data_IF_504278509837
#
_entry.id   IF_504278509837
#
_cell.length_a   1.000
_cell.length_b   1.000
_cell.length_c   1.000
_cell.angle_alpha   90.00
_cell.angle_beta   90.00
_cell.angle_gamma   90.00
#
_symmetry.space_group_name_H-M   'P 1'
#
loop_
_entity.id
_entity.type
_entity.pdbx_description
1 polymer ?
#
# COMPACT_ATOMS: atom_id res chain seq x y z
N UNK A 1 -39.17 7.42 -13.79
CA UNK A 1 -39.17 7.74 -14.93
C UNK A 1 -40.38 9.36 -14.96
N UNK A 2 -38.80 9.95 -15.26
CA UNK A 2 -39.49 11.63 -15.93
C UNK A 2 -37.72 12.36 -16.03
N UNK A 3 -37.32 12.01 -17.64
CA UNK A 3 -36.31 13.17 -17.92
C UNK A 3 -36.48 14.18 -18.00
N UNK A 4 -35.79 15.26 -17.52
CA UNK A 4 -35.61 16.09 -17.69
C UNK A 4 -34.68 16.43 -19.23
N UNK A 5 -35.38 17.01 -20.56
CA UNK A 5 -34.40 17.37 -21.44
C UNK A 5 -34.30 18.67 -21.27
N UNK A 6 -32.88 18.92 -21.69
CA UNK A 6 -32.42 20.57 -21.68
C UNK A 6 -32.62 20.98 -23.33
N UNK A 7 -33.40 22.07 -23.08
CA UNK A 7 -33.34 23.07 -24.33
C UNK A 7 -32.80 23.39 -25.53
N UNK A 8 -32.56 22.93 -26.65
CA UNK A 8 -31.48 23.14 -28.06
C UNK A 8 -32.04 24.75 -28.27
N UNK A 9 -31.28 25.44 -28.05
CA UNK A 9 -31.18 26.91 -28.80
C UNK A 9 -30.60 27.17 -29.96
N UNK A 10 -30.98 27.14 -30.87
CA UNK A 10 -30.59 27.72 -32.59
C UNK A 10 -30.21 29.48 -32.33
N UNK A 11 -28.81 29.29 -33.03
CA UNK A 11 -28.59 30.95 -33.34
C UNK A 11 -28.94 31.64 -34.32
N UNK A 12 -29.02 33.35 -34.33
CA UNK A 12 -28.51 33.45 -34.91
C UNK A 12 -27.34 34.66 -34.68
N UNK A 13 -26.35 35.22 -35.86
CA UNK A 13 -24.99 35.47 -36.09
C UNK A 13 -25.44 36.78 -35.90
N UNK A 14 -24.33 38.02 -35.43
CA UNK A 14 -24.08 39.17 -35.23
C UNK A 14 -23.31 39.60 -33.79
N UNK A 15 -22.43 40.21 -34.16
CA UNK A 15 -21.47 40.94 -32.73
C UNK A 15 -20.24 40.72 -32.09
N UNK A 16 -19.25 40.66 -32.24
CA UNK A 16 -18.20 40.16 -31.71
C UNK A 16 -18.31 40.80 -29.88
N UNK A 17 -18.44 39.86 -29.04
CA UNK A 17 -18.11 40.22 -27.37
C UNK A 17 -17.94 39.11 -27.27
N UNK A 18 -16.22 39.27 -26.49
CA UNK A 18 -15.79 38.03 -25.91
C UNK A 18 -16.49 37.85 -24.26
N UNK A 19 -18.31 36.66 -25.08
CA UNK A 19 -18.49 36.03 -23.61
C UNK A 19 -17.50 34.89 -23.38
N UNK A 20 -16.65 34.98 -22.47
CA UNK A 20 -16.37 34.00 -21.44
C UNK A 20 -17.44 32.72 -21.12
N UNK A 21 -17.81 31.87 -22.01
CA UNK A 21 -18.82 30.88 -21.56
C UNK A 21 -17.78 30.16 -20.54
N UNK A 22 -19.00 30.56 -19.31
CA UNK A 22 -18.67 29.49 -18.16
C UNK A 22 -19.48 28.26 -18.23
N UNK A 23 -18.80 27.21 -19.08
CA UNK A 23 -19.11 25.92 -18.70
C UNK A 23 -19.46 25.25 -17.54
N UNK A 24 -20.61 25.28 -16.85
CA UNK A 24 -20.83 24.54 -15.53
C UNK A 24 -20.47 23.04 -16.03
N UNK A 25 -19.35 22.89 -15.26
CA UNK A 25 -18.84 21.27 -14.68
C UNK A 25 -19.85 20.78 -14.23
N UNK A 26 -20.57 20.76 -14.86
CA UNK A 26 -21.51 19.14 -13.79
C UNK A 26 -20.59 18.24 -13.41
N UNK A 27 -19.90 18.42 -12.18
CA UNK A 27 -19.14 17.71 -11.38
C UNK A 27 -20.20 16.40 -10.80
N UNK A 28 -20.53 15.62 -11.21
CA UNK A 28 -21.36 14.89 -10.52
C UNK A 28 -20.61 14.59 -8.65
N UNK A 29 -21.68 15.47 -8.52
CA UNK A 29 -21.28 15.23 -6.51
C UNK A 29 -21.50 13.96 -6.41
N UNK A 30 -20.24 13.60 -5.77
CA UNK A 30 -20.34 12.27 -4.43
C UNK A 30 -19.20 11.26 -4.84
N UNK A 31 -18.94 11.14 -6.11
CA UNK A 31 -18.00 9.88 -6.19
C UNK A 31 -16.20 10.34 -6.34
N UNK A 32 -15.48 9.13 -5.81
CA UNK A 32 -14.38 9.77 -5.40
C UNK A 32 -13.18 8.86 -6.22
N UNK A 33 -12.64 9.33 -6.96
CA UNK A 33 -11.09 8.69 -7.63
C UNK A 33 -10.22 8.19 -6.57
N UNK A 34 -9.58 7.75 -7.28
CA UNK A 34 -8.14 6.71 -6.95
C UNK A 34 -7.14 7.98 -6.59
N UNK A 35 -6.93 7.81 -4.91
CA UNK A 35 -6.28 8.90 -4.10
C UNK A 35 -4.43 8.95 -4.63
N UNK A 36 -4.34 7.78 -4.96
CA UNK A 36 -2.69 7.68 -5.67
C UNK A 36 -2.35 7.29 -7.16
N UNK A 37 -1.44 7.68 -7.51
CA UNK A 37 -0.59 7.71 -8.57
C UNK A 37 0.27 6.08 -8.88
N UNK A 38 -0.54 5.28 -8.70
CA UNK A 38 0.47 3.88 -8.79
C UNK A 38 -0.46 2.74 -9.27
N UNK A 39 -0.04 1.87 -9.85
CA UNK A 39 -1.18 0.55 -10.18
C UNK A 39 -1.32 -0.62 -9.44
N UNK A 40 -2.47 -0.88 -8.65
CA UNK A 40 -2.87 -1.71 -7.17
C UNK A 40 -2.30 -2.93 -7.86
N UNK A 41 -1.75 -4.01 -7.33
CA UNK A 41 -1.20 -5.10 -7.35
C UNK A 41 0.24 -5.09 -8.42
N UNK A 42 0.74 -4.15 -8.90
CA UNK A 42 1.77 -4.28 -9.25
C UNK A 42 3.17 -3.50 -9.08
N UNK A 43 2.33 -2.03 -8.62
CA UNK A 43 3.62 -1.23 -8.08
C UNK A 43 3.35 -0.22 -6.36
N UNK A 44 1.52 -0.61 -6.06
CA UNK A 44 1.47 -0.50 -4.85
C UNK A 44 0.44 -1.69 -4.30
N UNK A 45 -0.26 -1.88 -3.25
CA UNK A 45 -1.25 -2.72 -2.90
C UNK A 45 -1.95 -1.87 -1.94
N UNK A 46 -3.30 -2.42 -1.61
CA UNK A 46 -3.79 -1.99 -0.46
C UNK A 46 -3.84 -3.26 0.70
N UNK A 47 -3.01 -2.60 1.71
CA UNK A 47 -2.26 -3.43 2.70
C UNK A 47 -3.51 -3.40 3.93
N UNK A 48 -4.55 -2.52 4.49
CA UNK A 48 -5.71 -2.24 5.45
C UNK A 48 -6.33 -1.80 4.84
N UNK A 49 -7.75 -1.87 5.30
CA UNK A 49 -8.96 -1.13 5.09
C UNK A 49 -9.66 -0.82 6.25
N UNK A 50 -10.54 -0.25 6.13
CA UNK A 50 -11.58 0.39 7.07
C UNK A 50 -11.79 -0.67 8.18
N UNK A 51 -11.53 -0.72 8.94
CA UNK A 51 -12.50 -1.38 9.86
C UNK A 51 -13.87 -1.69 10.51
N UNK A 52 -14.77 -2.60 9.76
CA UNK A 52 -16.38 -2.96 10.33
C UNK A 52 -16.82 -3.52 11.13
N UNK A 53 -15.56 -4.80 11.80
CA UNK A 53 -15.92 -5.19 12.73
C UNK A 53 -16.48 -4.20 14.10
N UNK A 54 -17.45 -4.97 14.67
CA UNK A 54 -18.11 -3.98 15.72
C UNK A 54 -17.01 -4.62 17.22
N UNK A 55 -16.36 -4.08 17.96
CA UNK A 55 -15.06 -4.33 19.38
C UNK A 55 -14.06 -4.51 18.95
N UNK A 56 -13.49 -5.26 19.39
CA UNK A 56 -11.91 -5.22 19.69
C UNK A 56 -11.18 -6.20 18.56
N UNK A 57 -12.69 -7.03 17.69
CA UNK A 57 -11.90 -7.42 16.59
C UNK A 57 -12.29 -6.45 15.54
N UNK A 58 -11.58 -7.18 14.21
CA UNK A 58 -11.22 -5.99 13.08
C UNK A 58 -11.68 -7.09 11.57
N UNK A 59 -12.25 -6.08 11.07
CA UNK A 59 -12.73 -7.13 9.56
C UNK A 59 -12.38 -6.10 8.49
N UNK A 60 -12.03 -6.13 7.25
CA UNK A 60 -11.98 -5.29 6.49
C UNK A 60 -13.85 -5.46 5.64
N UNK A 61 -13.57 -4.71 4.26
CA UNK A 61 -14.72 -4.87 3.34
C UNK A 61 -15.02 -6.16 2.70
N UNK A 62 -14.49 -7.09 2.63
CA UNK A 62 -15.34 -8.30 2.79
C UNK A 62 -15.02 -9.19 3.87
N UNK A 63 -15.01 -8.81 5.10
CA UNK A 63 -15.07 -10.12 6.23
C UNK A 63 -13.97 -10.63 5.94
N UNK A 64 -12.35 -10.13 5.54
CA UNK A 64 -11.32 -10.49 5.48
C UNK A 64 -10.47 -10.06 6.61
N UNK A 65 -9.24 -10.35 6.66
CA UNK A 65 -8.63 -9.79 7.76
C UNK A 65 -7.43 -8.76 7.25
N UNK A 66 -7.78 -7.98 6.15
CA UNK A 66 -6.83 -6.33 5.83
C UNK A 66 -7.32 -5.62 6.62
N UNK A 67 -7.43 -5.70 8.16
CA UNK A 67 -7.71 -4.88 8.91
C UNK A 67 -6.70 -4.46 10.36
N UNK A 68 -7.06 -3.75 11.06
CA UNK A 68 -6.80 -4.00 12.31
C UNK A 68 -7.73 -3.04 13.75
N UNK A 69 -8.26 -3.67 14.73
CA UNK A 69 -8.49 -2.59 15.51
C UNK A 69 -9.23 -1.10 15.67
N UNK A 70 -9.81 -0.31 15.26
CA UNK A 70 -10.21 0.72 14.97
C UNK A 70 -9.38 1.65 13.57
N UNK A 71 -9.25 0.62 12.78
CA UNK A 71 -8.22 1.57 11.65
C UNK A 71 -9.56 2.12 10.74
N UNK A 72 -9.14 3.34 10.58
CA UNK A 72 -9.76 4.41 10.11
C UNK A 72 -9.67 4.84 8.14
N UNK A 73 -8.76 4.16 8.05
CA UNK A 73 -8.52 4.57 6.63
C UNK A 73 -8.69 3.21 6.02
N UNK A 74 -8.20 3.51 4.55
CA UNK A 74 -7.49 2.73 3.88
C UNK A 74 -6.23 3.22 3.29
N UNK A 75 -4.92 1.90 3.49
CA UNK A 75 -3.53 2.27 3.49
C UNK A 75 -3.26 1.75 2.04
N UNK A 76 -2.63 2.71 1.07
CA UNK A 76 -1.97 2.34 -0.48
C UNK A 76 -0.34 2.11 -0.26
N UNK A 77 -0.28 0.80 0.12
CA UNK A 77 1.33 1.01 0.46
C UNK A 77 1.82 0.45 -0.97
N UNK A 78 3.40 1.50 -0.55
CA UNK A 78 4.67 1.51 -1.55
C UNK A 78 5.47 0.83 -1.47
N UNK A 79 6.63 0.29 -2.08
CA UNK A 79 7.41 0.04 -1.52
C UNK A 79 8.55 1.35 -1.23
N UNK A 80 9.80 1.42 -0.55
CA UNK A 80 10.39 2.06 -0.23
C UNK A 80 11.00 2.75 -1.14
N UNK A 81 11.47 1.98 -2.10
CA UNK A 81 12.42 2.79 -3.67
C UNK A 81 11.36 3.35 -4.29
N UNK A 82 10.44 3.22 -4.58
CA UNK A 82 9.19 3.88 -5.15
C UNK A 82 8.73 5.38 -4.09
N UNK A 83 8.57 5.14 -3.00
CA UNK A 83 8.67 6.29 -2.00
C UNK A 83 9.60 7.17 -2.45
N UNK A 84 11.01 7.03 -2.48
CA UNK A 84 11.90 7.56 -2.62
C UNK A 84 12.40 8.24 -4.25
N UNK A 85 11.74 7.53 -5.41
CA UNK A 85 11.32 7.81 -6.88
C UNK A 85 9.98 9.00 -6.69
N UNK A 86 9.11 9.01 -5.46
CA UNK A 86 8.25 9.92 -5.65
C UNK A 86 6.84 9.29 -6.41
N UNK A 87 6.00 9.13 -5.32
CA UNK A 87 4.47 8.64 -5.94
C UNK A 87 3.85 9.24 -5.67
N UNK A 88 3.31 10.04 -6.04
CA UNK A 88 1.70 11.22 -5.86
C UNK A 88 0.73 10.63 -5.41
N UNK A 89 0.46 11.74 -4.13
CA UNK A 89 -0.82 11.89 -3.85
C UNK A 89 -2.02 13.20 -4.49
N UNK A 90 -3.08 12.31 -4.96
CA UNK A 90 -3.83 12.94 -5.89
C UNK A 90 -5.14 13.24 -5.05
N UNK A 91 -6.14 14.68 -5.41
CA UNK A 91 -7.17 15.10 -4.44
C UNK A 91 -8.07 13.86 -5.32
N UNK A 92 -9.16 13.04 -4.26
CA UNK A 92 -10.04 12.24 -4.67
C UNK A 92 -11.05 12.60 -5.29
N UNK A 93 -11.89 13.73 -4.58
CA UNK A 93 -12.95 14.62 -5.27
C UNK A 93 -12.26 15.90 -5.37
N UNK A 94 -13.09 16.94 -6.05
CA UNK A 94 -13.22 18.39 -5.76
C UNK A 94 -14.09 18.91 -4.76
N UNK A 95 -12.64 19.79 -3.52
CA UNK A 95 -13.40 20.52 -2.44
C UNK A 95 -12.30 21.96 -2.11
N UNK A 96 -12.38 21.75 -0.61
CA UNK A 96 -10.92 23.15 -0.66
C UNK A 96 -10.27 22.66 1.00
N UNK A 97 -9.18 22.69 1.06
CA UNK A 97 -8.10 22.64 2.06
C UNK A 97 -8.77 23.10 2.88
N UNK A 98 -9.13 22.57 4.02
CA UNK A 98 -9.56 22.81 5.31
C UNK A 98 -8.56 23.28 6.51
N UNK A 99 -7.33 22.04 5.64
CA UNK A 99 -6.11 22.27 6.89
C UNK A 99 -5.06 21.30 6.42
N UNK A 100 -3.59 21.50 7.10
CA UNK A 100 -2.76 20.99 6.30
C UNK A 100 -1.57 20.94 7.80
N UNK A 101 -0.86 19.71 7.55
CA UNK A 101 0.60 20.06 8.36
C UNK A 101 1.89 19.26 7.63
N UNK A 102 2.67 19.83 7.69
CA UNK A 102 4.03 19.55 6.53
C UNK A 102 5.48 19.67 8.03
N UNK A 103 6.31 18.76 7.21
CA UNK A 103 7.37 19.28 8.05
C UNK A 103 8.47 17.96 9.06
N UNK A 104 7.23 17.19 9.48
CA UNK A 104 7.83 15.99 10.38
C UNK A 104 8.58 15.37 9.20
N UNK A 105 9.57 14.55 9.50
CA UNK A 105 10.77 13.73 9.35
C UNK A 105 9.98 12.45 8.92
N UNK A 106 10.42 12.02 7.86
CA UNK A 106 9.82 10.54 7.26
C UNK A 106 10.90 9.32 8.10
N UNK A 107 10.10 8.66 9.12
CA UNK A 107 10.86 8.00 10.03
C UNK A 107 9.75 7.10 10.51
N UNK A 108 10.14 5.46 10.58
CA UNK A 108 9.32 4.59 10.50
C UNK A 108 8.58 4.49 12.41
N UNK A 109 7.85 4.97 12.87
CA UNK A 109 7.48 4.75 14.37
C UNK A 109 8.51 3.42 15.30
N UNK A 110 8.75 2.63 14.13
CA UNK A 110 10.03 1.28 14.54
C UNK A 110 10.87 1.81 14.59
N UNK A 111 11.64 3.42 14.21
CA UNK A 111 12.65 3.79 14.89
C UNK A 111 12.82 5.15 15.41
N UNK A 112 11.73 5.75 15.03
CA UNK A 112 11.51 6.92 15.58
C UNK A 112 10.80 7.00 17.09
N UNK A 113 10.08 6.02 17.73
CA UNK A 113 9.26 5.56 18.82
C UNK A 113 8.00 6.22 18.63
N UNK A 114 7.10 6.07 19.78
CA UNK A 114 5.64 6.76 20.02
C UNK A 114 5.69 8.28 20.50
N UNK A 115 6.46 8.61 21.32
CA UNK A 115 6.40 9.82 21.88
C UNK A 115 6.84 11.14 21.21
N UNK A 116 7.23 10.83 19.78
CA UNK A 116 7.80 11.58 18.90
C UNK A 116 6.60 11.93 17.95
N UNK A 117 5.75 11.20 18.20
CA UNK A 117 4.20 11.50 16.99
C UNK A 117 3.12 11.45 18.43
N UNK A 118 3.14 11.87 19.36
CA UNK A 118 1.68 11.52 19.97
C UNK A 118 1.14 12.83 19.80
N UNK A 119 -0.40 12.63 19.05
CA UNK A 119 -1.36 13.81 18.97
C UNK A 119 -0.82 14.60 17.32
N UNK A 120 -0.11 13.68 16.81
CA UNK A 120 0.00 14.06 15.27
C UNK A 120 0.55 12.71 14.24
N UNK A 121 -0.38 11.36 14.73
CA UNK A 121 -0.18 10.35 14.30
C UNK A 121 -0.45 10.36 12.81
N UNK A 122 -1.28 11.36 12.04
CA UNK A 122 -1.26 11.48 10.46
C UNK A 122 0.32 11.73 9.55
N UNK A 123 0.95 12.35 10.77
CA UNK A 123 2.11 12.80 10.25
C UNK A 123 2.30 14.32 9.35
N UNK A 124 2.73 14.10 7.98
CA UNK A 124 2.50 14.95 7.48
C UNK A 124 0.81 14.89 6.73
N UNK A 125 0.47 16.08 6.29
CA UNK A 125 -0.64 15.65 5.81
C UNK A 125 -1.61 16.58 5.50
N UNK A 126 -3.18 16.21 5.54
CA UNK A 126 -3.79 17.42 4.75
C UNK A 126 -5.83 16.80 4.54
N UNK A 127 -6.43 17.66 5.02
CA UNK A 127 -7.64 17.40 4.58
C UNK A 127 -8.74 18.18 4.04
N UNK A 128 -9.35 17.65 3.12
CA UNK A 128 -10.10 18.33 2.14
C UNK A 128 -11.51 18.48 2.21
N UNK A 129 -12.19 19.23 2.09
CA UNK A 129 -13.80 19.33 2.35
C UNK A 129 -14.03 19.27 1.27
N UNK A 130 -15.24 18.78 1.16
CA UNK A 130 -16.12 18.72 -0.10
C UNK A 130 -17.26 19.39 -0.38
N UNK A 131 -17.99 19.61 -1.22
CA UNK A 131 -19.34 20.60 -1.05
C UNK A 131 -20.55 19.71 -0.15
N UNK A 132 -20.02 18.39 -0.10
CA UNK A 132 -21.45 18.07 0.67
C UNK A 132 -20.99 17.77 2.25
N UNK A 133 -20.43 18.56 2.53
CA UNK A 133 -19.55 18.36 3.91
C UNK A 133 -18.72 16.77 4.38
N UNK A 134 -18.76 16.04 3.19
CA UNK A 134 -17.78 14.90 3.24
C UNK A 134 -16.45 15.62 3.36
N UNK A 135 -15.19 15.01 4.13
CA UNK A 135 -14.34 15.29 4.61
C UNK A 135 -12.89 14.16 3.97
N UNK A 136 -12.15 14.14 2.84
CA UNK A 136 -11.16 13.29 2.54
C UNK A 136 -9.65 14.08 3.37
N UNK A 137 -9.12 12.79 4.15
CA UNK A 137 -8.28 13.16 4.81
C UNK A 137 -6.67 12.34 4.07
N UNK A 138 -5.77 12.77 4.12
CA UNK A 138 -4.99 12.41 3.53
C UNK A 138 -3.29 12.35 4.72
N UNK A 139 -2.60 11.36 4.90
CA UNK A 139 -2.10 10.93 5.91
C UNK A 139 -0.75 10.47 5.42
N UNK A 140 0.90 10.53 6.61
CA UNK A 140 1.87 9.90 6.12
C UNK A 140 2.59 10.56 4.98
N UNK A 141 2.37 11.83 4.28
CA UNK A 141 3.24 12.54 3.33
C UNK A 141 4.35 12.73 3.65
N UNK A 142 4.96 12.81 2.31
CA UNK A 142 6.34 13.18 2.72
C UNK A 142 6.77 14.31 2.99
N UNK A 143 7.80 14.52 4.02
CA UNK A 143 8.48 15.89 4.46
C UNK A 143 8.40 17.02 3.25
N UNK A 144 8.00 18.20 3.05
CA UNK A 144 8.30 19.18 2.61
C UNK A 144 7.71 19.16 1.36
N UNK A 145 6.55 18.10 0.79
CA UNK A 145 6.03 17.38 -0.43
C UNK A 145 4.93 18.17 -0.60
N UNK A 146 3.92 18.65 0.15
CA UNK A 146 2.94 19.35 0.02
C UNK A 146 2.83 20.51 -0.97
N UNK A 147 1.97 20.36 -1.76
CA UNK A 147 1.53 21.30 -3.02
C UNK A 147 0.64 22.36 -3.31
N UNK A 148 -0.17 22.25 -2.02
CA UNK A 148 -1.53 23.13 -1.49
C UNK A 148 -1.35 23.53 -0.31
N UNK A 149 -2.18 24.45 0.22
CA UNK A 149 -2.03 24.98 1.52
C UNK A 149 -3.61 25.35 2.08
N UNK A 150 -3.21 25.96 3.33
CA UNK A 150 -4.85 25.67 3.53
C UNK A 150 -5.94 26.93 2.70
N UNK A 151 -6.99 26.84 2.71
CA UNK A 151 -8.11 27.50 1.91
C UNK A 151 -7.80 27.20 0.41
N UNK A 152 -6.65 26.65 0.01
CA UNK A 152 -6.52 26.45 -1.71
C UNK A 152 -7.64 25.20 -1.74
N UNK A 153 -8.65 25.74 -3.90
CA UNK A 153 -9.75 24.90 -3.72
C UNK A 153 -8.95 23.79 -4.78
N UNK A 154 -9.22 22.24 -4.94
CA UNK A 154 -8.37 21.67 -5.22
C UNK A 154 -9.44 20.86 -6.01
N UNK A 155 -9.25 20.68 -7.76
CA UNK A 155 -9.67 19.77 -8.40
C UNK A 155 -9.53 18.43 -8.19
N UNK A 156 -10.29 17.04 -8.81
CA UNK A 156 -10.05 15.77 -8.69
C UNK A 156 -9.14 15.72 -9.70
N UNK A 157 -8.00 14.91 -8.83
CA UNK A 157 -7.09 14.08 -10.00
C UNK A 157 -5.68 15.01 -9.33
N UNK A 158 -6.14 16.05 -8.84
CA UNK A 158 -4.84 17.44 -8.39
C UNK A 158 -3.84 17.10 -7.45
N UNK A 159 -2.39 16.64 -8.02
CA UNK A 159 -1.80 16.31 -7.09
C UNK A 159 -1.05 17.44 -6.03
N UNK A 160 -1.72 16.66 -4.46
CA UNK A 160 -1.61 17.38 -3.67
C UNK A 160 -0.01 17.32 -2.99
N UNK A 161 0.83 16.56 -3.22
CA UNK A 161 2.12 16.16 -2.39
C UNK A 161 2.89 14.33 -3.11
N UNK A 162 3.49 13.72 -1.94
CA UNK A 162 4.15 12.58 -2.38
C UNK A 162 4.13 11.62 -1.65
N UNK A 163 3.73 10.46 -1.41
CA UNK A 163 3.62 9.70 -0.33
C UNK A 163 4.92 9.61 0.90
N UNK A 164 4.69 9.50 2.03
CA UNK A 164 6.21 9.43 2.18
C UNK A 164 5.96 8.40 4.23
N UNK A 165 6.51 8.92 4.89
CA UNK A 165 6.58 8.05 6.23
C UNK A 165 6.63 8.82 7.60
N UNK A 166 5.86 9.95 7.50
CA UNK A 166 5.95 10.50 8.57
C UNK A 166 4.50 10.08 8.97
N UNK A 167 4.68 10.18 11.15
CA UNK A 167 3.23 10.25 11.52
C UNK A 167 3.55 8.57 12.36
N UNK A 168 2.61 8.27 12.55
CA UNK A 168 2.63 6.39 13.03
C UNK A 168 2.26 5.83 12.26
N UNK A 169 3.13 5.63 11.30
CA UNK A 169 3.66 4.50 10.41
C UNK A 169 4.45 3.18 10.25
N UNK A 170 4.58 2.38 10.55
CA UNK A 170 5.69 1.30 9.83
C UNK A 170 6.45 1.25 8.67
N UNK A 171 5.62 1.33 7.73
CA UNK A 171 5.82 0.69 6.16
C UNK A 171 5.18 2.50 4.74
N UNK A 172 6.35 2.58 3.90
CA UNK A 172 5.62 3.75 2.88
C UNK A 172 4.07 3.73 2.76
N UNK A 173 3.35 4.48 2.65
CA UNK A 173 2.17 4.40 2.18
C UNK A 173 1.10 5.50 2.59
N UNK A 174 0.48 5.56 1.72
CA UNK A 174 -1.08 6.67 1.78
C UNK A 174 -1.86 6.04 2.61
N UNK A 175 -2.45 6.84 3.83
CA UNK A 175 -3.46 6.64 4.73
C UNK A 175 -4.86 7.53 4.48
N UNK A 176 -5.45 6.94 3.50
CA UNK A 176 -6.69 7.64 3.26
C UNK A 176 -8.13 7.43 3.75
N UNK A 177 -8.41 8.42 4.79
CA UNK A 177 -9.61 8.47 5.41
C UNK A 177 -10.57 9.34 4.79
N UNK A 178 -12.44 8.23 4.83
CA UNK A 178 -13.48 9.51 4.68
C UNK A 178 -14.00 9.62 5.52
N UNK A 179 -14.51 11.23 5.92
CA UNK A 179 -15.82 11.55 7.03
C UNK A 179 -16.77 12.09 7.05
N UNK A 180 -18.13 11.91 7.01
CA UNK A 180 -18.69 12.69 7.04
C UNK A 180 -19.85 13.16 8.47
N UNK A 181 -19.82 14.00 8.91
CA UNK A 181 -20.65 14.37 10.23
C UNK A 181 -19.62 13.83 11.72
N UNK A 182 -18.51 13.75 11.56
CA UNK A 182 -17.73 13.40 12.21
C UNK A 182 -17.72 11.56 12.29
N UNK A 183 -18.13 11.32 11.45
CA UNK A 183 -18.15 9.61 11.44
C UNK A 183 -17.46 8.86 10.42
N UNK A 184 -16.28 7.81 10.92
CA UNK A 184 -15.49 7.50 9.41
C UNK A 184 -16.60 6.32 8.71
N UNK A 185 -16.16 6.30 7.37
CA UNK A 185 -16.99 5.68 6.00
C UNK A 185 -16.11 4.81 5.39
N UNK A 186 -16.15 3.78 5.60
CA UNK A 186 -15.37 2.57 4.58
C UNK A 186 -15.87 3.56 2.99
N UNK A 187 -14.64 3.50 1.94
CA UNK A 187 -15.14 3.89 0.57
C UNK A 187 -15.56 2.80 -0.15
N UNK A 188 -15.44 1.66 0.19
CA UNK A 188 -15.37 0.54 -0.38
C UNK A 188 -17.29 0.05 -0.35
N UNK A 189 -17.90 0.02 0.55
CA UNK A 189 -19.05 0.12 0.91
C UNK A 189 -19.70 0.99 1.02
N UNK A 190 -19.46 2.27 1.58
CA UNK A 190 -20.30 3.68 1.62
C UNK A 190 -20.99 3.15 3.37
N UNK A 191 -20.26 2.42 4.51
CA UNK A 191 -21.18 2.31 5.79
C UNK A 191 -19.86 2.96 6.59
N UNK A 192 -20.17 3.04 8.24
CA UNK A 192 -19.51 3.46 8.76
C UNK A 192 -18.90 2.31 9.13
N UNK A 193 -17.62 2.92 9.81
CA UNK A 193 -16.04 2.14 11.03
C UNK A 193 -17.40 1.38 11.64
N UNK A 194 -17.46 0.10 12.12
CA UNK A 194 -18.03 -0.81 13.02
C UNK A 194 -19.18 -1.00 13.00
N UNK A 195 -19.87 -0.85 11.85
CA UNK A 195 -20.79 -0.95 11.32
C UNK A 195 -21.53 -2.64 10.88
N UNK A 196 -20.34 -3.74 10.97
CA UNK A 196 -20.29 -5.01 10.40
C UNK A 196 -20.08 -5.08 8.99
N UNK A 197 -19.23 -5.72 8.54
CA UNK A 197 -19.02 -6.31 7.15
C UNK A 197 -19.87 -6.99 6.06
N UNK A 198 -20.98 -7.62 7.22
CA UNK A 198 -21.66 -8.52 6.00
C UNK A 198 -23.06 -7.98 5.93
N UNK A 199 -22.85 -6.25 5.27
CA UNK A 199 -24.00 -5.59 5.39
C UNK A 199 -24.58 -6.22 3.83
N UNK A 200 -26.43 -6.05 3.95
CA UNK A 200 -26.68 -6.22 2.52
C UNK A 200 -26.42 -5.74 1.67
N UNK A 201 -26.59 -4.45 1.87
CA UNK A 201 -25.91 -3.18 0.64
C UNK A 201 -25.02 -2.38 0.05
N UNK A 202 -24.07 -2.69 -0.30
CA UNK A 202 -22.47 -1.85 -0.66
C UNK A 202 -23.33 -0.39 -1.32
N UNK A 203 -22.91 0.73 -0.52
CA UNK A 203 -22.97 1.75 -1.65
C UNK A 203 -21.89 2.88 -1.73
N UNK A 204 -20.84 2.12 -2.35
CA UNK A 204 -19.27 2.54 -2.78
C UNK A 204 -19.45 4.05 -3.05
N UNK A 205 -17.92 4.49 -2.23
CA UNK A 205 -18.07 6.42 -2.21
C UNK A 205 -17.38 6.26 -3.57
N UNK A 206 -16.18 5.38 -4.01
CA UNK A 206 -15.49 5.66 -5.12
C UNK A 206 -16.32 5.40 -6.67
N UNK A 207 -15.99 5.97 -7.28
CA UNK A 207 -16.54 6.06 -8.63
C UNK A 207 -16.32 4.13 -9.41
N UNK A 208 -17.15 4.29 -10.55
CA UNK A 208 -16.61 2.76 -11.02
C UNK A 208 -15.36 2.43 -11.49
N UNK A 209 -14.84 3.64 -12.15
CA UNK A 209 -13.74 3.40 -12.89
C UNK A 209 -12.47 3.26 -11.48
N UNK A 210 -12.57 3.96 -10.30
CA UNK A 210 -11.89 3.73 -9.15
C UNK A 210 -11.93 2.38 -8.41
N UNK A 211 -12.76 1.95 -8.56
CA UNK A 211 -13.41 0.37 -7.90
C UNK A 211 -12.67 -0.52 -9.22
N UNK A 212 -12.92 -0.11 -10.72
CA UNK A 212 -12.00 -1.24 -11.35
C UNK A 212 -10.64 -1.09 -11.20
N UNK A 213 -9.85 0.22 -11.20
CA UNK A 213 -8.86 0.32 -10.70
C UNK A 213 -7.89 -0.71 -9.23
N UNK A 214 -9.13 -0.61 -8.51
CA UNK A 214 -8.28 -0.98 -7.20
C UNK A 214 -9.33 -2.47 -6.57
N UNK A 215 -8.73 -3.48 -7.15
CA UNK A 215 -9.20 -4.94 -7.18
C UNK A 215 -9.03 -5.11 -5.62
N UNK A 216 -9.79 -6.08 -4.74
CA UNK A 216 -9.40 -6.54 -3.65
C UNK A 216 -8.44 -7.61 -3.87
N UNK A 217 -7.20 -7.56 -3.35
CA UNK A 217 -5.91 -8.30 -2.97
C UNK A 217 -5.89 -8.82 -2.10
N UNK A 218 -5.66 -10.09 -1.57
CA UNK A 218 -6.29 -10.44 -0.24
C UNK A 218 -4.63 -10.65 0.38
N UNK A 219 -3.89 -11.18 -1.09
CA UNK A 219 -2.55 -11.29 -0.21
C UNK A 219 -1.34 -11.05 -1.38
N UNK A 220 -0.09 -10.89 -0.81
CA UNK A 220 0.84 -10.91 -2.28
C UNK A 220 2.45 -10.73 -1.61
N UNK A 221 3.13 -11.13 -2.74
CA UNK A 221 5.10 -10.82 -2.42
C UNK A 221 5.10 -8.86 -1.49
N UNK A 222 5.63 -8.85 -0.84
CA UNK A 222 6.74 -7.83 -0.60
C UNK A 222 8.12 -7.40 -1.54
N UNK A 223 8.43 -8.81 -1.42
CA UNK A 223 10.17 -9.27 -2.03
C UNK A 223 10.87 -9.66 -1.23
N UNK A 224 12.29 -10.11 -1.79
CA UNK A 224 12.63 -11.25 -1.69
C UNK A 224 14.27 -10.76 -1.96
N UNK A 225 14.95 -11.70 -0.94
CA UNK A 225 16.56 -11.38 -1.48
C UNK A 225 17.42 -12.50 -1.12
N UNK A 226 18.45 -11.86 -1.45
CA UNK A 226 19.67 -12.83 -0.31
C UNK A 226 20.63 -11.88 0.51
N UNK A 227 20.84 -12.26 1.54
CA UNK A 227 21.95 -11.33 2.48
C UNK A 227 22.98 -12.59 3.08
N UNK A 228 23.91 -11.87 3.26
CA UNK A 228 24.80 -12.25 4.55
C UNK A 228 24.58 -12.92 5.75
N UNK A 229 23.34 -12.31 6.27
CA UNK A 229 22.63 -12.74 7.61
C UNK A 229 21.63 -12.26 7.27
N UNK A 230 20.50 -13.10 8.28
CA UNK A 230 19.28 -12.60 8.39
C UNK A 230 18.64 -11.50 8.45
N UNK A 231 17.92 -10.74 7.80
CA UNK A 231 17.68 -9.17 7.57
C UNK A 231 16.35 -9.07 8.59
N UNK A 232 17.11 -7.89 9.13
CA UNK A 232 15.51 -7.13 10.25
C UNK A 232 14.44 -6.93 9.43
N UNK A 233 13.30 -7.60 9.81
CA UNK A 233 12.09 -6.67 8.82
C UNK A 233 11.54 -5.55 9.61
N UNK A 234 11.99 -4.70 11.01
CA UNK A 234 11.66 -3.95 10.86
C UNK A 234 12.75 -2.19 10.17
N UNK A 235 13.71 -3.36 9.31
CA UNK A 235 14.37 -2.05 8.85
C UNK A 235 14.52 -2.42 7.30
N UNK A 236 13.98 -3.39 6.93
CA UNK A 236 14.33 -4.35 5.51
C UNK A 236 13.22 -3.79 4.31
N UNK A 237 11.62 -3.08 5.13
CA UNK A 237 10.87 -2.41 4.27
C UNK A 237 11.05 -0.97 4.31
N UNK A 238 11.99 -0.31 5.41
CA UNK A 238 11.86 0.73 5.82
C UNK A 238 12.69 1.86 5.77
N UNK A 239 13.88 1.35 4.78
CA UNK A 239 15.38 1.94 4.36
C UNK A 239 15.43 1.53 3.19
N UNK A 240 16.45 2.46 2.55
CA UNK A 240 17.04 2.01 1.19
C UNK A 240 17.89 0.77 2.17
N UNK A 241 18.22 -0.57 1.08
CA UNK A 241 18.80 -1.13 1.15
C UNK A 241 20.15 -1.38 1.03
N UNK A 242 21.39 -1.24 2.05
CA UNK A 242 22.52 -1.60 1.55
C UNK A 242 22.90 -2.51 0.11
N UNK A 243 23.51 -2.59 -1.05
CA UNK A 243 23.84 -3.42 -1.76
C UNK A 243 24.76 -4.10 -0.39
N UNK A 244 24.19 -5.46 0.00
CA UNK A 244 24.82 -6.19 0.74
C UNK A 244 25.79 -6.97 -0.23
N UNK A 245 27.39 -7.04 -0.16
CA UNK A 245 28.37 -7.24 -1.04
C UNK A 245 28.44 -8.87 -0.38
N UNK A 246 27.45 -9.83 -1.10
CA UNK A 246 28.22 -10.94 -0.65
C UNK A 246 28.81 -11.61 -1.25
N UNK A 247 29.72 -12.36 -0.25
CA UNK A 247 31.33 -12.69 -0.80
C UNK A 247 31.04 -14.49 -0.47
N UNK A 248 32.54 -14.68 -1.48
CA UNK A 248 32.81 -16.15 -1.51
C UNK A 248 33.13 -16.46 0.10
N UNK A 249 33.80 -15.49 0.95
CA UNK A 249 33.71 -15.70 1.85
C UNK A 249 32.63 -15.36 3.58
N UNK A 250 31.39 -14.98 3.09
CA UNK A 250 30.28 -14.41 3.62
C UNK A 250 29.89 -16.10 4.26
N UNK A 251 30.00 -15.81 6.12
CA UNK A 251 29.72 -16.66 6.78
C UNK A 251 28.20 -17.82 6.42
N UNK A 252 27.57 -17.10 5.83
CA UNK A 252 25.78 -18.06 5.50
C UNK A 252 25.67 -17.30 4.39
N UNK A 253 25.29 -18.33 3.98
CA UNK A 253 23.56 -17.63 2.52
C UNK A 253 22.38 -17.48 3.66
N UNK A 254 21.80 -16.75 3.31
CA UNK A 254 20.30 -16.23 3.91
C UNK A 254 19.40 -16.13 2.41
N UNK A 255 18.38 -16.67 1.80
CA UNK A 255 17.25 -15.94 0.99
C UNK A 255 16.10 -16.75 1.95
N UNK A 256 16.26 -15.01 1.96
CA UNK A 256 14.61 -14.50 2.31
C UNK A 256 13.57 -13.89 1.14
N UNK A 257 12.48 -13.91 1.96
CA UNK A 257 10.95 -13.99 1.43
C UNK A 257 9.93 -13.04 2.14
N UNK A 258 9.37 -11.63 1.61
CA UNK A 258 8.54 -11.50 2.77
C UNK A 258 6.87 -11.45 1.91
N UNK A 259 6.01 -11.68 2.73
CA UNK A 259 4.72 -11.49 2.27
C UNK A 259 3.77 -10.35 3.15
N UNK A 260 2.45 -10.41 2.08
CA UNK A 260 1.50 -9.68 3.27
C UNK A 260 0.33 -10.23 2.98
N UNK A 261 -0.34 -9.48 4.03
CA UNK A 261 -2.25 -10.42 4.37
C UNK A 261 -2.09 -12.45 4.26
N UNK A 262 -1.48 -12.78 5.26
CA UNK A 262 -1.04 -14.07 5.30
C UNK A 262 -2.28 -14.40 6.18
N UNK A 263 -3.02 -15.69 6.10
CA UNK A 263 -3.45 -16.15 6.55
C UNK A 263 -3.59 -17.39 7.40
N UNK A 264 -4.73 -17.87 8.63
CA UNK A 264 -3.86 -18.95 9.47
C UNK A 264 -4.01 -20.15 8.10
N UNK A 265 -3.17 -21.21 8.36
CA UNK A 265 -3.12 -22.33 7.92
C UNK A 265 -2.52 -21.96 5.74
N UNK A 266 -2.18 -21.25 5.84
CA UNK A 266 -0.87 -20.90 4.42
C UNK A 266 -0.10 -21.17 4.47
N UNK A 267 0.55 -21.91 3.90
CA UNK A 267 1.84 -22.75 3.89
C UNK A 267 2.95 -22.02 2.72
N UNK A 268 4.02 -21.73 3.29
CA UNK A 268 5.13 -21.30 2.49
C UNK A 268 6.54 -22.27 2.22
N UNK A 269 6.66 -22.26 1.10
CA UNK A 269 8.13 -23.16 0.85
C UNK A 269 9.22 -22.58 0.30
N UNK A 270 10.38 -22.59 0.61
CA UNK A 270 11.10 -21.74 0.26
C UNK A 270 12.57 -22.68 0.00
N UNK A 271 13.38 -22.79 -1.29
CA UNK A 271 14.35 -23.41 -1.38
C UNK A 271 15.41 -22.95 -2.28
N UNK A 272 16.50 -23.19 -2.11
CA UNK A 272 18.23 -22.61 -2.64
C UNK A 272 18.40 -23.35 -3.54
N UNK A 273 18.99 -22.96 -5.06
CA UNK A 273 19.51 -24.21 -5.88
C UNK A 273 20.76 -23.78 -6.29
N UNK A 274 21.99 -23.67 -5.50
CA UNK A 274 22.99 -23.79 -5.50
C UNK A 274 23.98 -24.08 -7.20
N UNK A 275 25.05 -23.05 -7.88
CA UNK A 275 25.07 -23.47 -9.51
C UNK A 275 25.51 -24.79 -9.05
N UNK A 276 26.07 -25.47 -8.35
CA UNK A 276 26.44 -26.95 -7.94
C UNK A 276 25.88 -27.88 -6.92
N UNK A 277 25.35 -28.76 -7.55
CA UNK A 277 24.82 -29.85 -6.46
C UNK A 277 23.12 -29.81 -6.20
N UNK A 278 22.53 -30.53 -5.49
CA UNK A 278 20.89 -30.52 -5.68
C UNK A 278 20.47 -28.86 -4.79
N UNK A 279 19.50 -29.07 -4.92
CA UNK A 279 18.67 -27.52 -4.43
C UNK A 279 18.65 -28.19 -2.81
N UNK A 280 18.59 -27.11 -1.88
CA UNK A 280 18.66 -27.06 -0.61
C UNK A 280 16.46 -26.48 0.13
N UNK A 281 16.09 -27.46 0.37
CA UNK A 281 14.76 -27.05 0.84
C UNK A 281 14.21 -27.07 2.06
N UNK A 282 13.60 -26.28 2.81
CA UNK A 282 13.37 -26.48 4.30
C UNK A 282 11.78 -27.03 3.77
N UNK A 283 11.21 -28.00 4.89
CA UNK A 283 9.92 -28.27 5.48
C UNK A 283 9.39 -26.97 5.17
N UNK A 284 8.01 -27.32 4.53
CA UNK A 284 6.83 -26.07 4.32
C UNK A 284 6.56 -25.46 5.64
N UNK A 285 6.46 -24.26 5.80
CA UNK A 285 6.36 -23.16 6.84
C UNK A 285 4.68 -23.13 7.03
N UNK A 286 4.19 -23.46 8.03
CA UNK A 286 2.34 -23.47 8.00
C UNK A 286 2.38 -21.94 8.68
N UNK A 287 1.59 -21.08 8.41
CA UNK A 287 0.77 -19.79 9.11
C UNK A 287 0.23 -20.33 10.24
N UNK A 288 0.71 -19.79 11.59
CA UNK A 288 -0.19 -20.28 12.87
C UNK A 288 -1.62 -19.61 12.74
N UNK A 289 -1.66 -18.08 12.41
CA UNK A 289 -2.47 -17.23 12.82
C UNK A 289 -2.91 -16.34 11.86
N UNK A 290 -3.52 -15.58 11.35
CA UNK A 290 -3.98 -14.27 10.23
C UNK A 290 -2.68 -13.49 11.03
N UNK A 291 -1.70 -12.73 9.68
CA UNK A 291 -0.62 -11.75 10.43
C UNK A 291 -0.52 -11.06 8.53
N UNK A 292 -0.43 -9.43 8.97
CA UNK A 292 -0.24 -8.11 8.07
C UNK A 292 0.74 -8.69 7.02
N UNK A 293 1.62 -9.20 7.91
CA UNK A 293 3.27 -9.46 7.08
C UNK A 293 3.87 -10.65 7.69
N UNK A 294 4.32 -11.22 7.07
CA UNK A 294 5.81 -11.90 7.53
C UNK A 294 6.72 -12.16 6.77
N UNK A 295 8.00 -12.35 7.27
CA UNK A 295 9.46 -12.83 6.14
C UNK A 295 10.15 -14.11 6.93
N UNK A 296 10.14 -14.44 5.77
CA UNK A 296 10.62 -15.94 6.04
C UNK A 296 12.13 -16.83 5.40
N UNK A 297 12.96 -17.21 5.74
CA UNK A 297 14.19 -17.27 5.43
C UNK A 297 14.64 -18.83 5.61
N UNK A 298 15.60 -19.08 4.68
CA UNK A 298 16.51 -20.38 4.37
C UNK A 298 18.16 -19.83 4.77
N UNK A 299 18.32 -20.44 6.17
CA UNK A 299 19.84 -20.00 6.23
C UNK A 299 21.02 -21.26 5.97
N UNK A 300 21.42 -21.02 5.29
CA UNK A 300 22.90 -21.92 5.53
C UNK A 300 24.12 -21.65 5.93
N UNK A 301 24.65 -22.30 6.38
CA UNK A 301 26.16 -21.74 7.31
C UNK A 301 27.29 -22.08 6.52
N UNK A 302 28.00 -21.57 5.68
CA UNK A 302 29.37 -21.86 4.99
C UNK A 302 30.29 -22.88 6.07
N UNK A 303 30.55 -24.16 5.32
CA UNK A 303 31.30 -24.81 5.87
C UNK A 303 32.75 -24.49 6.61
N UNK A 304 33.60 -24.82 7.46
CA UNK A 304 34.47 -24.18 7.76
C UNK A 304 35.57 -24.44 6.67
N UNK A 305 36.53 -23.82 6.40
CA UNK A 305 37.67 -24.00 6.06
C UNK A 305 37.83 -23.85 3.93
N UNK A 306 36.08 -23.62 3.69
CA UNK A 306 35.24 -23.87 2.14
C UNK A 306 35.45 -22.30 1.78
N UNK A 307 34.97 -22.38 0.51
CA UNK A 307 34.52 -20.97 0.01
C UNK A 307 33.15 -21.49 -0.56
N UNK A 308 31.92 -20.20 -0.69
CA UNK A 308 30.46 -20.07 -1.81
C UNK A 308 31.12 -20.30 -3.02
N UNK A 309 30.66 -21.85 -3.95
CA UNK A 309 30.89 -21.63 -5.02
C UNK A 309 30.77 -20.22 -6.13
N UNK A 310 31.37 -19.95 -6.49
CA UNK A 310 30.89 -19.29 -7.76
C UNK A 310 30.02 -19.51 -8.96
N UNK A 311 29.48 -18.69 -9.21
CA UNK A 311 28.48 -18.91 -10.17
C UNK A 311 26.98 -18.53 -10.22
N UNK A 312 25.52 -18.94 -10.39
CA UNK A 312 23.98 -18.24 -9.97
C UNK A 312 23.52 -19.29 -9.13
N UNK A 313 23.41 -18.97 -7.55
CA UNK A 313 22.10 -19.16 -6.41
C UNK A 313 21.09 -18.73 -7.21
N UNK A 314 19.98 -19.85 -7.10
CA UNK A 314 18.53 -19.24 -7.33
C UNK A 314 17.58 -19.06 -6.41
N UNK A 315 17.34 -18.29 -5.67
CA UNK A 315 15.96 -18.71 -4.72
C UNK A 315 14.84 -18.79 -4.91
N UNK A 316 13.99 -19.52 -4.44
CA UNK A 316 12.36 -19.43 -4.54
C UNK A 316 11.62 -19.59 -3.26
N UNK A 317 10.78 -18.58 -3.32
CA UNK A 317 9.83 -18.97 -2.37
C UNK A 317 8.28 -19.15 -2.96
N UNK A 318 7.30 -20.09 -2.63
CA UNK A 318 5.82 -20.29 -2.86
C UNK A 318 4.75 -20.08 -2.12
N UNK A 319 4.17 -19.09 -1.99
CA UNK A 319 3.11 -19.03 -1.04
C UNK A 319 1.99 -19.87 -1.18
N UNK A 320 1.00 -21.15 -0.61
CA UNK A 320 -0.10 -21.40 -1.55
C UNK A 320 -0.88 -21.12 0.04
N UNK A 321 -1.56 -20.42 -0.50
CA UNK A 321 -2.88 -20.50 0.26
C UNK A 321 -4.35 -21.54 -0.29
N UNK A 322 -4.62 -22.71 0.12
CA UNK A 322 -5.73 -23.64 0.15
C UNK A 322 -7.04 -22.92 0.40
N UNK A 323 -8.23 -22.66 -0.82
CA UNK A 323 -9.57 -22.27 -0.49
C UNK A 323 -10.28 -23.47 -0.70
N UNK A 324 -11.14 -23.85 0.01
CA UNK A 324 -11.97 -25.26 -0.35
C UNK A 324 -13.05 -25.12 -1.35
N UNK A 325 -13.69 -24.14 -1.53
CA UNK A 325 -14.68 -24.19 -2.53
C UNK A 325 -14.03 -23.21 -4.38
N UNK A 326 -12.63 -22.82 -4.08
CA UNK A 326 -12.02 -21.91 -4.94
C UNK A 326 -10.62 -22.22 -5.46
N UNK A 327 -10.06 -22.59 -6.62
CA UNK A 327 -9.11 -22.60 -6.65
C UNK A 327 -8.10 -22.51 -6.10
N UNK A 328 -7.51 -23.26 -5.47
CA UNK A 328 -5.82 -22.39 -5.00
C UNK A 328 -4.78 -20.98 -5.13
N UNK A 329 -4.94 -20.23 -4.26
CA UNK A 329 -3.76 -19.20 -4.46
C UNK A 329 -2.66 -19.61 -4.38
N UNK A 330 -1.68 -19.29 -5.46
CA UNK A 330 -0.02 -20.03 -5.62
C UNK A 330 0.11 -18.71 -5.98
N UNK A 331 1.37 -17.80 -4.89
CA UNK A 331 2.33 -16.89 -5.27
C UNK A 331 3.71 -17.25 -5.39
N UNK A 332 4.61 -17.39 -6.24
CA UNK A 332 6.03 -17.62 -6.39
C UNK A 332 6.50 -16.60 -6.41
N UNK A 333 7.46 -16.73 -5.76
CA UNK A 333 8.37 -15.83 -6.00
C UNK A 333 10.06 -16.23 -6.20
N UNK A 334 10.82 -14.84 -7.06
CA UNK A 334 11.96 -16.05 -7.60
C UNK A 334 13.16 -15.06 -7.49
N UNK A 335 14.49 -14.94 -7.06
CA UNK A 335 15.62 -14.44 -7.16
C UNK A 335 16.72 -14.95 -7.28
N UNK A 336 17.66 -13.65 -7.91
CA UNK A 336 19.22 -15.11 -8.21
C UNK A 336 20.04 -13.53 -8.02
N UNK A 337 21.10 -14.78 -7.33
CA UNK A 337 22.44 -14.09 -6.74
C UNK A 337 23.43 -14.89 -7.26
N UNK A 338 24.08 -13.56 -8.33
CA UNK A 338 25.40 -14.01 -9.09
C UNK A 338 26.75 -13.89 -8.25
N UNK A 339 27.28 -15.29 -7.47
CA UNK A 339 28.85 -14.95 -6.83
C UNK A 339 29.63 -15.41 -8.08
N UNK A 340 30.37 -13.73 -7.80
CA UNK A 340 31.74 -14.02 -9.10
C UNK A 340 32.92 -15.11 -8.42
N UNK A 341 33.81 -14.94 -9.84
CA UNK A 341 34.36 -16.25 -9.86
C UNK A 341 35.46 -15.79 -8.73
N UNK A 342 36.27 -15.90 -8.03
CA UNK A 342 37.28 -15.53 -6.69
C UNK A 342 38.43 -15.48 -7.82
N UNK A 343 39.09 -14.20 -7.74
CA UNK A 343 40.41 -14.33 -8.76
C UNK A 343 41.59 -14.98 -7.93
N UNK A 344 42.14 -15.87 -8.68
CA UNK A 344 43.10 -16.83 -8.51
C UNK A 344 44.32 -15.52 -8.60
N UNK A 345 44.59 -15.79 -7.11
CA UNK A 345 45.88 -15.11 -6.83
C UNK A 345 47.41 -16.12 -7.27
#
# INVERSE_FOLDING_TARGET
MLYRQCPRWLGRVGLSLFFFVFFPICANAGQLEKPIDCQIGLDCFIQNYVDLAPGPEYADENCGSLSYDKHKGTDFRVAFDKMQAGVEVKAAAPGVVRGMRDGMEDISIRQGGEEAIKNRECGNGLVVLLADGTETQYCHMRKGSLRVKAGDQVATGQVLGLVGLSGDTEFPHLHFEVRKNGQTLCPFTGNAMESGCATAEKKPLWSAKALEEMPYISTGALDAGFSATPPDINKLFVAQRDKETFSAHSPELVFWAGFWGLHKDDVITLQITPPNGPALSLPPQVIPKNQAQALVTINIKRKEGTLWPAGSYKGEAVLVRRNPNEKSLVLPLTRTLTMPATAEN
#
